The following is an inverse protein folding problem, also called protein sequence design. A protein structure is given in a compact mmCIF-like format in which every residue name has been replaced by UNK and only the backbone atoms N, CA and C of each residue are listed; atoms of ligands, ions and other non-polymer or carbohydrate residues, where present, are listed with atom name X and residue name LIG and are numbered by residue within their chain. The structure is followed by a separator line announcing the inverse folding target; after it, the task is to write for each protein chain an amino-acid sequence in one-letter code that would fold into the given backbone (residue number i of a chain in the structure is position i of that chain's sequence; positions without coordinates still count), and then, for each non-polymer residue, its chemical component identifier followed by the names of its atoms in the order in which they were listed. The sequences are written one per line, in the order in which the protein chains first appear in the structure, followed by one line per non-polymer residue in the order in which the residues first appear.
data_IF_067818457962
#
_entry.id   IF_067818457962
#
_cell.length_a   1.000
_cell.length_b   1.000
_cell.length_c   1.000
_cell.angle_alpha   90.00
_cell.angle_beta   90.00
_cell.angle_gamma   90.00
#
_symmetry.space_group_name_H-M   'P 1'
#
loop_
_entity.id
_entity.type
_entity.pdbx_description
1 polymer ?
#
# COMPACT_ATOMS: atom_id res chain seq x y z
N UNK A 1 -55.95 15.22 38.78
CA UNK A 1 -54.21 14.56 38.07
C UNK A 1 -53.64 16.11 37.67
N UNK A 2 -52.56 16.28 38.86
CA UNK A 2 -51.65 17.57 38.26
C UNK A 2 -50.89 16.87 37.41
N UNK A 3 -50.39 18.26 37.14
CA UNK A 3 -49.49 18.11 35.67
C UNK A 3 -48.24 19.63 35.69
N UNK A 4 -47.09 19.16 35.59
CA UNK A 4 -45.91 20.07 35.65
C UNK A 4 -45.48 20.38 33.85
N UNK A 5 -45.07 21.38 34.15
CA UNK A 5 -43.66 22.33 33.28
C UNK A 5 -42.32 21.26 33.28
N UNK A 6 -41.98 20.65 32.43
CA UNK A 6 -40.50 19.97 32.60
C UNK A 6 -39.65 20.48 31.66
N UNK A 7 -38.85 21.52 31.16
CA UNK A 7 -38.31 22.19 30.47
C UNK A 7 -36.61 20.99 29.51
N UNK A 8 -36.79 20.16 30.18
CA UNK A 8 -36.08 18.57 30.04
C UNK A 8 -36.63 17.59 29.01
N UNK A 9 -38.24 17.59 29.57
CA UNK A 9 -38.88 17.11 28.55
C UNK A 9 -39.34 17.36 26.66
N UNK A 10 -39.06 18.44 26.85
CA UNK A 10 -39.77 19.22 25.74
C UNK A 10 -38.24 19.23 24.88
N UNK A 11 -37.36 18.80 24.86
CA UNK A 11 -36.14 19.04 24.43
C UNK A 11 -35.84 17.22 23.48
N UNK A 12 -37.00 15.96 24.16
CA UNK A 12 -36.68 15.01 24.16
C UNK A 12 -38.28 13.93 24.49
N UNK A 13 -39.12 14.66 22.83
CA UNK A 13 -40.18 13.48 22.33
C UNK A 13 -39.74 11.93 22.33
N UNK A 14 -39.87 11.26 22.91
CA UNK A 14 -39.91 9.70 22.80
C UNK A 14 -40.38 8.73 23.46
N UNK A 15 -41.74 8.96 23.34
CA UNK A 15 -42.31 7.61 22.98
C UNK A 15 -41.60 6.55 22.03
N UNK A 16 -41.52 4.74 22.01
CA UNK A 16 -40.89 4.43 21.31
C UNK A 16 -42.27 3.94 20.48
N UNK A 17 -42.88 3.92 19.18
CA UNK A 17 -44.67 3.91 18.92
C UNK A 17 -44.66 2.80 19.12
N UNK A 18 -44.52 1.25 19.39
CA UNK A 18 -44.93 0.08 19.37
C UNK A 18 -45.14 -0.45 20.90
N UNK A 19 -45.06 0.37 21.91
CA UNK A 19 -45.85 0.16 23.60
C UNK A 19 -47.35 0.30 23.13
N UNK A 20 -48.11 -1.49 23.59
CA UNK A 20 -49.56 -1.67 23.82
C UNK A 20 -49.74 -0.75 25.11
N UNK A 21 -49.89 0.78 25.10
CA UNK A 21 -50.13 1.37 25.77
C UNK A 21 -51.30 0.69 26.88
N UNK A 22 -52.61 -0.37 26.66
CA UNK A 22 -53.46 -0.69 27.68
C UNK A 22 -52.52 -1.64 28.63
N UNK A 23 -51.85 -2.93 27.90
CA UNK A 23 -51.06 -3.81 28.82
C UNK A 23 -50.18 -2.98 29.33
N UNK A 24 -49.65 -2.15 29.23
CA UNK A 24 -48.98 -0.53 30.12
C UNK A 24 -49.93 -0.97 31.45
N UNK A 25 -50.98 0.17 31.20
CA UNK A 25 -51.66 0.70 32.20
C UNK A 25 -52.40 -0.36 33.15
N UNK A 26 -53.18 -1.12 32.44
CA UNK A 26 -54.17 -2.09 33.10
C UNK A 26 -52.91 -2.89 34.22
N UNK A 27 -54.21 -3.10 35.12
CA UNK A 27 -53.95 -4.05 36.57
C UNK A 27 -52.84 -3.72 37.50
N UNK A 28 -52.11 -2.29 37.03
CA UNK A 28 -50.78 -2.07 37.79
C UNK A 28 -51.22 -0.85 38.63
N UNK A 29 -50.93 -1.16 40.17
CA UNK A 29 -50.43 0.42 41.12
C UNK A 29 -49.39 1.22 40.26
N UNK A 30 -50.11 2.49 40.08
CA UNK A 30 -49.21 3.62 39.56
C UNK A 30 -49.87 4.84 40.48
N UNK A 31 -48.53 5.37 41.25
CA UNK A 31 -48.22 6.58 42.08
C UNK A 31 -48.49 7.27 41.47
N UNK A 32 -49.21 8.76 41.44
CA UNK A 32 -49.47 10.28 40.83
C UNK A 32 -48.19 10.93 41.40
N UNK A 33 -47.24 11.42 40.77
CA UNK A 33 -46.19 12.34 41.70
C UNK A 33 -47.31 13.82 41.37
N UNK A 34 -47.04 13.86 42.51
CA UNK A 34 -47.38 15.65 43.34
C UNK A 34 -46.30 16.07 44.09
N UNK A 35 -46.63 17.26 44.35
CA UNK A 35 -45.66 18.34 44.98
C UNK A 35 -46.32 18.86 46.38
N UNK A 36 -47.22 17.75 46.69
CA UNK A 36 -47.66 18.02 47.98
C UNK A 36 -47.42 16.88 49.13
N UNK A 37 -47.04 15.74 48.61
CA UNK A 37 -46.40 14.85 49.82
C UNK A 37 -47.49 13.99 49.85
N UNK A 38 -48.71 13.88 49.45
CA UNK A 38 -49.94 12.80 49.65
C UNK A 38 -49.37 11.57 48.48
N UNK A 39 -50.12 10.16 49.26
CA UNK A 39 -50.13 9.74 48.02
C UNK A 39 -51.25 9.66 47.66
N UNK A 40 -51.02 9.66 46.19
CA UNK A 40 -52.24 9.64 45.57
C UNK A 40 -51.59 8.03 44.56
N UNK A 41 -52.50 7.06 44.31
CA UNK A 41 -52.95 5.95 43.69
C UNK A 41 -54.02 5.60 42.76
N UNK A 42 -53.53 5.42 41.41
CA UNK A 42 -54.41 5.51 40.86
C UNK A 42 -53.94 4.03 39.88
N UNK A 43 -55.32 2.99 39.79
CA UNK A 43 -55.52 1.83 39.20
C UNK A 43 -56.15 1.81 38.16
N UNK A 44 -55.78 1.59 36.73
CA UNK A 44 -56.41 1.38 35.66
C UNK A 44 -56.84 -0.04 35.30
N UNK A 45 -58.22 -0.07 35.29
CA UNK A 45 -58.76 -1.34 35.12
C UNK A 45 -59.08 -1.81 33.65
N UNK A 46 -59.07 -2.92 33.22
CA UNK A 46 -58.96 -3.59 31.54
C UNK A 46 -60.60 -2.81 31.11
N UNK A 47 -61.79 -2.53 31.82
CA UNK A 47 -63.25 -2.88 31.41
C UNK A 47 -63.60 -1.20 31.63
N UNK A 48 -62.27 -0.20 31.54
CA UNK A 48 -62.34 0.99 31.40
C UNK A 48 -62.37 2.29 32.75
N UNK A 49 -62.42 1.59 33.94
CA UNK A 49 -62.64 1.80 35.13
C UNK A 49 -61.46 2.77 35.95
N UNK A 50 -61.39 3.34 36.39
CA UNK A 50 -60.40 4.22 36.96
C UNK A 50 -60.19 4.09 38.60
N UNK A 51 -59.80 3.48 39.37
CA UNK A 51 -59.58 3.98 40.59
C UNK A 51 -58.82 5.15 41.31
N UNK A 52 -58.98 5.66 41.54
CA UNK A 52 -58.40 7.08 42.57
C UNK A 52 -58.05 6.84 43.90
N UNK A 53 -56.98 6.96 44.54
CA UNK A 53 -57.15 6.61 46.11
C UNK A 53 -56.70 8.01 46.51
N UNK A 54 -56.70 9.07 47.35
CA UNK A 54 -55.71 10.23 47.77
C UNK A 54 -55.74 9.70 49.29
N UNK A 55 -54.24 9.09 49.63
CA UNK A 55 -54.51 9.21 51.46
C UNK A 55 -55.59 8.16 51.79
N UNK A 56 -56.32 6.86 51.06
CA UNK A 56 -56.98 6.32 51.43
C UNK A 56 -58.70 6.73 51.04
N UNK A 57 -58.83 7.61 50.33
CA UNK A 57 -59.99 8.61 49.98
C UNK A 57 -60.24 7.92 48.77
N UNK A 58 -61.20 6.75 48.30
CA UNK A 58 -61.05 6.29 46.85
C UNK A 58 -62.50 7.36 46.35
N UNK A 59 -61.99 7.33 44.97
CA UNK A 59 -62.78 8.28 44.20
C UNK A 59 -62.95 7.24 42.62
N UNK A 60 -64.14 6.81 42.03
CA UNK A 60 -64.43 5.95 41.09
C UNK A 60 -64.41 7.35 39.75
N UNK A 61 -63.71 6.76 38.90
CA UNK A 61 -63.46 7.54 37.62
C UNK A 61 -63.32 6.99 36.04
N UNK A 62 -63.20 7.06 35.36
CA UNK A 62 -63.47 5.85 33.90
C UNK A 62 -62.31 6.88 33.11
N UNK A 63 -61.43 5.53 32.37
CA UNK A 63 -60.79 6.15 31.51
C UNK A 63 -61.21 5.28 30.20
N UNK A 64 -60.14 5.74 29.10
CA UNK A 64 -60.18 5.25 27.75
C UNK A 64 -58.88 5.59 26.78
N UNK A 65 -58.60 4.60 26.24
CA UNK A 65 -57.71 4.51 25.39
C UNK A 65 -58.15 4.79 23.78
N UNK A 66 -57.64 5.95 22.96
CA UNK A 66 -58.21 6.20 21.83
C UNK A 66 -57.08 6.16 20.82
N UNK A 67 -57.11 5.13 20.36
CA UNK A 67 -55.95 4.42 19.84
C UNK A 67 -55.57 5.63 18.09
N UNK A 68 -57.13 5.82 17.71
CA UNK A 68 -56.94 6.90 16.79
C UNK A 68 -55.78 8.07 16.96
N UNK A 69 -56.11 8.80 17.92
CA UNK A 69 -55.16 9.73 18.37
C UNK A 69 -54.06 9.56 19.57
N UNK A 70 -53.42 8.20 19.29
CA UNK A 70 -52.67 7.49 20.58
C UNK A 70 -53.07 8.20 21.69
N UNK A 71 -53.95 8.51 22.15
CA UNK A 71 -54.28 9.43 23.28
C UNK A 71 -55.06 8.39 24.61
N UNK A 72 -55.11 8.95 25.72
CA UNK A 72 -55.80 8.24 26.77
C UNK A 72 -56.51 9.42 27.50
N UNK A 73 -57.61 9.30 27.27
CA UNK A 73 -58.78 9.83 27.84
C UNK A 73 -59.31 9.37 29.26
N UNK A 74 -59.09 10.58 30.80
CA UNK A 74 -59.20 10.16 31.83
C UNK A 74 -60.57 11.17 32.39
N UNK A 75 -61.72 10.54 32.48
CA UNK A 75 -62.38 11.04 33.21
C UNK A 75 -62.77 11.09 34.84
N UNK A 76 -62.69 11.80 35.18
CA UNK A 76 -63.80 12.35 36.63
C UNK A 76 -64.66 13.08 36.81
N UNK A 77 -65.35 12.72 37.85
CA UNK A 77 -67.08 13.29 37.98
C UNK A 77 -67.05 14.66 37.50
N UNK A 78 -66.22 15.51 37.59
CA UNK A 78 -66.28 16.92 37.02
C UNK A 78 -65.66 17.20 35.67
N UNK A 79 -64.45 16.65 35.45
CA UNK A 79 -63.54 17.04 34.51
C UNK A 79 -62.91 15.96 33.76
N UNK A 80 -62.49 15.78 32.70
CA UNK A 80 -62.20 14.98 31.64
C UNK A 80 -60.94 15.52 30.90
N UNK A 81 -59.41 14.64 30.93
CA UNK A 81 -57.86 15.24 30.49
C UNK A 81 -58.06 14.03 29.54
N UNK A 82 -57.27 14.71 28.68
CA UNK A 82 -56.85 14.12 27.12
C UNK A 82 -55.13 14.18 27.13
N UNK A 83 -54.46 13.01 27.65
CA UNK A 83 -53.13 12.57 28.00
C UNK A 83 -52.43 11.66 26.55
N UNK A 84 -51.55 12.47 26.27
CA UNK A 84 -50.41 11.88 25.02
C UNK A 84 -49.37 10.70 26.00
N UNK A 85 -48.84 9.43 25.97
CA UNK A 85 -48.28 8.99 26.34
C UNK A 85 -46.92 9.71 25.63
N UNK A 86 -45.72 10.22 26.70
CA UNK A 86 -44.58 10.59 26.02
C UNK A 86 -43.44 9.72 26.33
N UNK A 87 -43.41 9.36 27.65
CA UNK A 87 -42.07 8.63 27.97
C UNK A 87 -42.32 7.46 28.52
N UNK A 88 -41.95 6.35 28.77
CA UNK A 88 -42.07 5.37 29.62
C UNK A 88 -40.99 4.26 29.83
N UNK A 89 -40.54 3.84 31.04
CA UNK A 89 -40.05 2.68 31.25
C UNK A 89 -39.79 1.53 32.76
N UNK A 90 -39.25 0.77 32.99
CA UNK A 90 -39.70 0.25 34.04
C UNK A 90 -40.58 1.05 35.14
N UNK A 91 -40.36 1.99 35.33
CA UNK A 91 -40.24 3.05 37.02
C UNK A 91 -41.40 4.19 36.71
N UNK A 92 -41.28 4.64 36.25
CA UNK A 92 -41.98 5.82 35.30
C UNK A 92 -42.74 6.18 33.97
N UNK A 93 -44.24 6.40 33.95
CA UNK A 93 -44.84 6.41 32.88
C UNK A 93 -45.15 8.08 33.19
N UNK A 94 -44.76 8.66 31.81
CA UNK A 94 -44.93 10.03 31.85
C UNK A 94 -45.98 10.44 30.80
N UNK A 95 -47.26 11.45 30.81
CA UNK A 95 -47.82 11.79 30.22
C UNK A 95 -48.15 13.07 29.86
N UNK A 96 -48.23 13.46 28.62
CA UNK A 96 -48.44 14.72 27.94
C UNK A 96 -49.64 15.57 27.97
N UNK A 97 -50.20 16.69 28.86
CA UNK A 97 -51.84 16.96 28.60
C UNK A 97 -51.47 17.03 26.97
N UNK A 98 -52.84 16.82 26.34
CA UNK A 98 -53.15 17.12 25.13
C UNK A 98 -53.38 19.12 25.03
N UNK A 99 -52.40 19.44 24.09
CA UNK A 99 -52.56 20.43 23.53
C UNK A 99 -51.57 21.67 24.68
N UNK A 100 -51.14 20.93 25.14
CA UNK A 100 -50.16 21.36 26.11
C UNK A 100 -48.82 21.18 26.30
N UNK A 101 -47.77 21.73 26.96
CA UNK A 101 -46.37 21.13 27.24
C UNK A 101 -46.16 20.97 29.24
N UNK A 102 -47.52 20.32 29.24
CA UNK A 102 -47.39 19.91 31.20
C UNK A 102 -46.85 18.35 30.86
N UNK A 103 -46.90 18.06 31.72
CA UNK A 103 -46.48 16.28 31.95
C UNK A 103 -47.14 15.96 33.27
N UNK A 104 -47.87 15.05 32.98
CA UNK A 104 -48.31 14.21 34.31
C UNK A 104 -47.20 12.89 34.70
N UNK A 105 -47.12 12.50 35.76
CA UNK A 105 -45.66 11.85 35.96
C UNK A 105 -46.29 10.35 36.89
N UNK A 106 -46.66 8.92 36.67
CA UNK A 106 -46.67 8.06 37.41
C UNK A 106 -45.75 7.15 37.57
N UNK A 107 -45.42 6.61 38.70
CA UNK A 107 -44.42 5.76 39.50
C UNK A 107 -45.26 4.52 39.74
N UNK A 108 -44.44 3.49 38.92
CA UNK A 108 -45.12 2.20 39.10
C UNK A 108 -44.63 1.96 41.11
N UNK A 109 -45.51 1.64 41.21
CA UNK A 109 -45.85 1.22 42.84
C UNK A 109 -44.60 -0.03 43.26
N UNK A 110 -44.57 -0.63 42.45
CA UNK A 110 -43.37 -2.01 42.74
C UNK A 110 -41.94 -1.05 42.96
N UNK A 111 -41.76 -0.28 41.90
CA UNK A 111 -40.65 0.51 42.17
C UNK A 111 -40.71 1.85 43.37
N UNK A 112 -41.47 1.65 44.22
CA UNK A 112 -41.52 3.03 45.42
C UNK A 112 -40.63 2.87 46.16
N UNK A 113 -40.14 1.37 46.88
CA UNK A 113 -38.84 1.59 47.39
C UNK A 113 -37.25 2.46 47.25
N UNK A 114 -37.03 2.03 45.80
CA UNK A 114 -36.10 2.52 44.93
C UNK A 114 -35.93 4.11 44.26
N UNK A 115 -37.19 4.43 44.42
CA UNK A 115 -37.20 5.23 43.55
C UNK A 115 -38.78 6.10 43.76
N UNK A 116 -38.94 7.17 44.87
CA UNK A 116 -40.02 7.57 45.27
C UNK A 116 -39.68 9.14 45.07
N UNK A 117 -39.71 10.18 43.95
CA UNK A 117 -39.16 11.59 44.00
C UNK A 117 -40.38 12.71 44.68
N UNK A 118 -39.53 13.19 45.86
CA UNK A 118 -39.88 14.12 46.12
C UNK A 118 -40.42 15.89 46.19
N UNK A 119 -39.31 15.86 44.68
CA UNK A 119 -39.34 17.09 44.03
C UNK A 119 -39.49 17.12 42.50
N UNK A 120 -39.71 18.06 41.87
CA UNK A 120 -39.62 18.26 40.40
C UNK A 120 -38.25 17.96 40.48
N UNK A 121 -37.56 18.69 41.05
CA UNK A 121 -35.69 18.39 40.70
C UNK A 121 -34.96 16.96 40.92
N UNK A 122 -35.62 16.56 41.49
CA UNK A 122 -35.08 15.02 41.71
C UNK A 122 -35.69 14.08 40.46
N UNK A 123 -36.37 14.10 40.26
CA UNK A 123 -37.42 13.69 38.89
C UNK A 123 -36.65 14.29 37.59
N UNK A 124 -36.22 15.35 37.50
CA UNK A 124 -35.50 16.45 36.90
C UNK A 124 -33.77 15.38 36.34
N UNK A 125 -33.09 15.40 37.75
CA UNK A 125 -32.08 14.60 37.95
C UNK A 125 -31.83 13.08 37.58
N UNK A 126 -33.16 12.53 37.29
CA UNK A 126 -33.31 11.05 37.33
C UNK A 126 -33.27 10.64 35.94
N UNK A 127 -34.13 11.89 35.15
CA UNK A 127 -34.16 12.08 33.09
C UNK A 127 -33.12 12.39 32.90
N UNK A 128 -32.28 13.37 33.24
CA UNK A 128 -30.74 13.73 32.98
C UNK A 128 -29.92 12.86 33.22
N UNK A 129 -29.99 11.96 34.09
CA UNK A 129 -29.32 10.55 34.63
C UNK A 129 -29.31 9.70 33.51
N UNK A 130 -30.41 9.33 32.93
CA UNK A 130 -31.35 8.49 31.92
C UNK A 130 -30.17 8.96 30.71
N UNK A 131 -30.73 10.08 30.34
CA UNK A 131 -29.83 10.75 29.14
C UNK A 131 -27.91 10.56 29.08
N UNK A 132 -27.97 11.08 30.09
CA UNK A 132 -26.18 10.44 30.33
C UNK A 132 -25.76 9.42 30.19
N UNK A 133 -26.35 7.94 30.43
CA UNK A 133 -25.85 6.58 30.36
C UNK A 133 -26.15 6.69 29.14
N UNK A 134 -27.56 6.86 28.42
CA UNK A 134 -26.89 6.87 26.90
C UNK A 134 -26.50 7.59 26.35
N UNK A 135 -25.95 9.01 26.05
CA UNK A 135 -25.19 9.56 25.33
C UNK A 135 -23.59 8.75 25.48
N UNK A 136 -23.55 8.56 26.75
CA UNK A 136 -22.24 7.78 27.32
C UNK A 136 -22.22 6.39 26.38
N UNK A 137 -23.19 5.41 26.10
CA UNK A 137 -23.61 4.50 25.60
C UNK A 137 -23.17 4.54 23.88
N UNK A 138 -23.68 5.56 23.26
CA UNK A 138 -23.62 6.01 22.13
C UNK A 138 -22.14 6.45 21.78
N UNK A 139 -21.30 6.70 22.39
CA UNK A 139 -20.39 7.46 22.36
C UNK A 139 -19.51 6.58 22.20
N UNK A 140 -19.48 5.49 23.33
CA UNK A 140 -18.91 4.02 23.56
C UNK A 140 -19.30 3.14 21.93
N UNK A 141 -20.06 2.82 21.55
CA UNK A 141 -20.65 2.27 20.32
C UNK A 141 -19.70 3.08 19.25
N UNK A 142 -19.73 4.44 19.03
CA UNK A 142 -18.96 4.64 17.69
C UNK A 142 -17.40 4.72 18.19
N UNK A 143 -16.92 4.87 19.15
CA UNK A 143 -15.20 4.42 19.27
C UNK A 143 -15.15 2.92 19.31
N UNK A 144 -16.18 2.02 19.92
CA UNK A 144 -16.37 0.59 19.17
C UNK A 144 -16.10 0.39 17.31
N UNK A 145 -16.85 1.22 16.99
CA UNK A 145 -17.03 1.10 15.28
C UNK A 145 -15.95 1.38 15.16
N UNK A 146 -15.01 2.75 15.17
CA UNK A 146 -13.99 3.38 14.98
C UNK A 146 -12.89 2.12 14.54
N UNK A 147 -12.70 1.78 15.97
CA UNK A 147 -11.43 0.87 16.62
C UNK A 147 -11.54 -0.63 15.79
N UNK A 148 -13.22 -1.00 15.42
CA UNK A 148 -13.18 -1.84 13.97
C UNK A 148 -12.94 -1.51 13.02
N UNK A 149 -13.37 -0.78 12.73
CA UNK A 149 -12.66 -0.07 11.12
C UNK A 149 -10.93 0.66 10.91
N UNK A 150 -10.34 0.86 12.28
CA UNK A 150 -9.30 0.64 12.19
C UNK A 150 -8.18 -0.51 12.04
N UNK A 151 -8.87 -1.18 12.68
CA UNK A 151 -8.10 -2.81 12.89
C UNK A 151 -8.68 -3.63 11.09
N UNK A 152 -9.51 -3.24 10.53
CA UNK A 152 -9.73 -3.56 9.26
C UNK A 152 -8.99 -3.03 8.71
N UNK A 153 -8.62 -2.10 8.39
CA UNK A 153 -8.12 -1.11 7.27
C UNK A 153 -6.16 -1.25 7.88
N UNK A 154 -5.86 -1.62 9.62
CA UNK A 154 -4.58 -2.16 9.02
C UNK A 154 -4.45 -4.00 8.92
N UNK A 155 -5.63 -5.01 8.89
CA UNK A 155 -5.13 -5.83 7.66
C UNK A 155 -5.21 -6.02 6.67
N UNK A 156 -6.24 -5.16 6.00
CA UNK A 156 -5.89 -4.56 4.19
C UNK A 156 -4.22 -4.09 4.20
N UNK A 157 -3.73 -2.78 4.99
CA UNK A 157 -2.64 -2.60 4.80
C UNK A 157 -1.25 -3.88 4.63
N UNK A 158 -1.53 -4.28 6.02
CA UNK A 158 -0.48 -5.52 6.01
C UNK A 158 -0.93 -6.38 5.23
N UNK A 159 -1.54 -6.66 4.37
CA UNK A 159 -2.18 -7.78 3.34
C UNK A 159 -1.66 -7.41 2.10
N UNK A 160 -1.62 -6.10 1.63
CA UNK A 160 -1.19 -4.63 0.47
C UNK A 160 0.40 -5.19 0.84
N UNK A 161 1.44 -4.87 1.52
CA UNK A 161 2.05 -5.01 2.38
C UNK A 161 2.83 -5.79 1.67
N UNK A 162 2.43 -7.55 2.47
CA UNK A 162 2.68 -8.81 1.70
C UNK A 162 2.87 -8.89 0.43
N UNK A 163 1.39 -8.58 -0.29
CA UNK A 163 1.92 -8.72 -1.92
C UNK A 163 2.26 -8.05 -2.32
N UNK A 164 3.15 -6.53 -2.21
CA UNK A 164 4.14 -5.81 -2.53
C UNK A 164 5.47 -6.73 -2.47
N UNK A 165 5.40 -6.94 -1.28
CA UNK A 165 7.07 -8.22 -0.66
C UNK A 165 6.78 -9.23 -1.66
N UNK A 166 5.73 -9.73 -1.43
CA UNK A 166 5.72 -11.29 -2.66
C UNK A 166 5.82 -10.71 -4.01
N UNK A 167 5.48 -9.83 -4.91
CA UNK A 167 5.84 -8.99 -5.94
C UNK A 167 7.46 -8.55 -5.65
N UNK A 168 8.15 -8.39 -5.35
CA UNK A 168 9.30 -7.62 -4.95
C UNK A 168 10.60 -8.54 -5.19
N UNK A 169 10.47 -10.03 -4.69
CA UNK A 169 10.42 -11.20 -4.29
C UNK A 169 10.28 -12.31 -6.13
N UNK A 170 9.40 -12.40 -5.91
CA UNK A 170 8.96 -12.96 -7.60
C UNK A 170 9.83 -11.83 -9.09
N UNK A 171 10.22 -10.81 -9.04
CA UNK A 171 10.88 -10.00 -9.53
C UNK A 171 12.27 -9.94 -9.54
N UNK A 172 12.72 -9.87 -8.38
CA UNK A 172 14.00 -10.62 -7.72
C UNK A 172 14.43 -12.12 -8.10
N UNK A 173 13.49 -13.14 -8.33
CA UNK A 173 13.45 -14.32 -8.45
C UNK A 173 14.23 -14.50 -10.32
N UNK A 174 12.84 -13.88 -10.54
CA UNK A 174 12.70 -13.29 -12.29
C UNK A 174 14.74 -12.86 -12.62
N UNK A 175 14.71 -11.43 -11.94
CA UNK A 175 16.45 -10.95 -12.75
C UNK A 175 17.32 -12.34 -12.32
N UNK A 176 17.50 -12.92 -11.40
CA UNK A 176 18.61 -14.21 -10.68
C UNK A 176 18.16 -15.23 -11.72
N UNK A 177 17.26 -15.89 -12.13
CA UNK A 177 17.00 -16.80 -13.47
C UNK A 177 17.55 -16.18 -14.64
N UNK A 178 17.24 -15.24 -14.73
CA UNK A 178 17.39 -14.14 -16.23
C UNK A 178 19.18 -14.00 -16.24
N UNK A 179 19.55 -13.22 -15.30
CA UNK A 179 21.45 -13.26 -14.92
C UNK A 179 21.54 -14.66 -15.07
N UNK A 180 21.46 -15.84 -14.77
CA UNK A 180 22.14 -17.26 -14.77
C UNK A 180 21.69 -17.59 -16.06
N UNK A 181 20.96 -17.65 -16.60
CA UNK A 181 20.26 -17.60 -18.13
C UNK A 181 21.30 -17.46 -19.01
N UNK A 182 21.37 -15.60 -18.89
CA UNK A 182 22.55 -14.86 -19.70
C UNK A 182 24.01 -15.04 -19.56
N UNK A 183 24.42 -15.93 -18.11
CA UNK A 183 25.91 -16.42 -17.70
C UNK A 183 25.79 -17.87 -18.55
N UNK A 184 24.80 -18.78 -18.57
CA UNK A 184 24.78 -20.00 -19.44
C UNK A 184 25.17 -19.61 -20.55
N UNK A 185 24.54 -18.96 -21.60
CA UNK A 185 24.54 -18.32 -22.71
C UNK A 185 26.43 -17.52 -22.91
N UNK A 186 26.81 -16.93 -22.20
CA UNK A 186 28.16 -16.27 -22.22
C UNK A 186 28.70 -17.85 -22.55
N UNK A 187 28.44 -18.63 -21.32
CA UNK A 187 29.91 -19.71 -21.54
C UNK A 187 29.36 -20.60 -21.95
N UNK A 188 28.58 -21.30 -22.83
CA UNK A 188 28.04 -21.60 -24.42
C UNK A 188 28.65 -20.84 -25.65
N UNK A 189 28.40 -19.97 -25.59
CA UNK A 189 29.40 -18.90 -26.55
C UNK A 189 31.11 -19.01 -26.42
N UNK A 190 31.05 -18.88 -25.10
CA UNK A 190 32.98 -18.63 -24.82
C UNK A 190 33.34 -20.65 -25.35
N UNK A 191 32.26 -21.93 -24.80
CA UNK A 191 32.42 -22.51 -25.79
C UNK A 191 32.81 -22.76 -26.77
N UNK A 192 31.64 -22.45 -27.58
CA UNK A 192 32.01 -22.65 -29.00
C UNK A 192 32.83 -22.10 -29.50
N UNK A 193 33.25 -20.60 -29.20
CA UNK A 193 34.12 -19.91 -29.98
C UNK A 193 36.00 -20.64 -29.50
N UNK A 194 35.75 -20.93 -28.35
CA UNK A 194 37.17 -22.42 -28.35
C UNK A 194 36.98 -23.56 -29.24
N UNK A 195 36.19 -24.10 -29.23
CA UNK A 195 35.64 -25.10 -30.50
C UNK A 195 36.21 -24.61 -31.73
N UNK A 196 35.54 -22.87 -32.23
CA UNK A 196 35.97 -22.49 -33.29
C UNK A 196 37.63 -22.04 -33.51
N UNK A 197 38.30 -21.78 -32.38
CA UNK A 197 39.24 -21.25 -32.03
C UNK A 197 40.10 -22.91 -33.03
N UNK A 198 39.98 -23.90 -31.80
CA UNK A 198 40.48 -24.74 -32.00
C UNK A 198 40.53 -25.49 -33.63
N UNK A 199 39.24 -25.42 -34.14
CA UNK A 199 39.42 -26.00 -35.81
C UNK A 199 39.73 -25.34 -36.37
N UNK A 200 39.75 -23.46 -36.25
CA UNK A 200 41.02 -22.67 -37.35
C UNK A 200 42.08 -23.23 -37.14
N UNK A 201 42.81 -23.63 -35.93
CA UNK A 201 44.38 -24.05 -35.69
C UNK A 201 44.63 -25.29 -36.70
N UNK A 202 43.25 -26.65 -36.15
CA UNK A 202 43.29 -27.57 -37.11
C UNK A 202 43.50 -27.53 -38.45
N UNK A 203 42.45 -26.13 -39.22
CA UNK A 203 42.92 -26.04 -40.70
C UNK A 203 43.79 -25.63 -40.82
N UNK A 204 44.39 -24.87 -40.20
CA UNK A 204 45.41 -24.05 -40.84
C UNK A 204 46.84 -24.92 -40.74
N UNK A 205 46.82 -26.04 -39.67
CA UNK A 205 47.70 -26.96 -39.61
C UNK A 205 47.72 -28.18 -41.03
N UNK A 206 46.59 -28.56 -40.98
CA UNK A 206 46.16 -29.38 -42.14
C UNK A 206 46.36 -28.90 -43.56
N UNK A 207 45.89 -27.05 -43.70
CA UNK A 207 46.74 -26.85 -44.94
C UNK A 207 48.04 -26.28 -44.71
N UNK A 208 49.01 -26.11 -44.02
CA UNK A 208 50.90 -26.55 -43.69
C UNK A 208 50.79 -27.55 -44.28
N UNK A 209 50.25 -29.14 -43.58
CA UNK A 209 51.06 -29.98 -44.28
C UNK A 209 50.83 -29.98 -45.52
N UNK A 210 49.44 -29.89 -46.36
CA UNK A 210 49.53 -30.03 -47.61
C UNK A 210 50.61 -29.42 -48.39
N UNK A 211 50.72 -28.21 -47.93
CA UNK A 211 52.16 -27.30 -48.85
C UNK A 211 53.28 -27.67 -48.42
N UNK A 212 53.39 -28.88 -47.30
CA UNK A 212 54.58 -29.31 -47.02
C UNK A 212 54.89 -30.88 -47.74
N UNK A 213 53.68 -31.50 -48.24
CA UNK A 213 53.80 -32.17 -49.48
C UNK A 213 53.61 -32.36 -50.54
N UNK A 214 53.23 -31.36 -50.96
CA UNK A 214 53.01 -30.29 -52.59
C UNK A 214 54.88 -30.42 -52.86
N UNK A 215 55.36 -29.48 -51.65
CA UNK A 215 56.46 -28.42 -51.68
C UNK A 215 57.40 -30.19 -52.49
N UNK A 216 57.73 -31.14 -51.58
CA UNK A 216 58.50 -32.42 -51.44
C UNK A 216 58.26 -33.18 -53.05
N UNK A 217 56.49 -33.66 -53.14
CA UNK A 217 56.75 -33.91 -54.73
C UNK A 217 57.17 -32.96 -55.52
N UNK A 218 56.92 -31.31 -56.16
CA UNK A 218 57.69 -30.77 -56.98
C UNK A 218 59.23 -30.94 -56.52
N UNK A 219 60.17 -30.79 -56.14
CA UNK A 219 61.39 -31.33 -55.96
C UNK A 219 60.99 -32.74 -56.60
N UNK A 220 60.66 -33.56 -56.01
CA UNK A 220 60.58 -34.84 -56.78
C UNK A 220 61.25 -34.71 -58.29
N UNK A 221 59.57 -33.98 -59.10
CA UNK A 221 59.41 -34.13 -60.23
C UNK A 221 60.60 -33.57 -60.89
N UNK A 222 61.04 -31.85 -60.36
CA UNK A 222 62.09 -31.17 -60.76
C UNK A 222 62.81 -32.37 -61.14
N UNK A 223 63.69 -33.00 -59.78
CA UNK A 223 64.88 -34.04 -59.68
C UNK A 223 64.72 -35.09 -60.56
N UNK A 224 63.82 -35.47 -61.43
CA UNK A 224 63.00 -36.62 -62.09
C UNK A 224 63.76 -36.27 -63.70
N UNK A 225 63.10 -34.95 -63.66
CA UNK A 225 63.16 -34.22 -64.93
C UNK A 225 64.42 -33.91 -65.58
N UNK A 226 65.16 -33.07 -64.58
CA UNK A 226 66.89 -32.74 -64.97
C UNK A 226 67.61 -34.05 -64.48
N UNK A 227 66.97 -35.44 -63.94
CA UNK A 227 67.90 -36.34 -64.45
C UNK A 227 67.66 -37.16 -65.79
N UNK A 228 66.65 -37.16 -66.41
CA UNK A 228 66.15 -37.74 -67.79
C UNK A 228 66.75 -36.80 -68.47
N UNK A 229 66.65 -35.01 -68.69
CA UNK A 229 67.58 -34.30 -69.89
C UNK A 229 68.75 -34.44 -69.51
N UNK A 230 69.68 -34.94 -68.27
CA UNK A 230 71.09 -34.97 -68.66
C UNK A 230 71.29 -36.25 -68.95
N UNK A 231 70.44 -37.14 -69.17
CA UNK A 231 70.86 -38.41 -69.18
C UNK A 231 70.82 -38.57 -70.58
N UNK A 232 69.23 -37.92 -71.28
CA UNK A 232 69.90 -37.66 -72.87
C UNK A 232 71.00 -36.97 -73.56
N UNK A 233 71.86 -36.28 -72.64
CA UNK A 233 72.49 -35.38 -73.44
C UNK A 233 73.69 -34.57 -73.24
N UNK A 234 74.44 -36.25 -71.88
CA UNK A 234 75.70 -35.89 -70.86
C UNK A 234 76.18 -37.14 -71.79
N UNK A 235 77.74 -37.05 -72.04
CA UNK A 235 78.50 -38.48 -72.23
C UNK A 235 79.86 -39.02 -71.46
N UNK A 236 79.29 -38.18 -70.18
CA UNK A 236 81.03 -38.09 -69.40
C UNK A 236 80.40 -38.33 -67.68
N UNK A 237 79.55 -39.11 -67.16
CA UNK A 237 79.13 -39.73 -66.60
C UNK A 237 78.27 -38.45 -65.23
N UNK A 238 78.09 -37.19 -66.00
CA UNK A 238 77.88 -36.34 -65.64
C UNK A 238 76.41 -36.52 -64.67
N UNK A 239 75.41 -37.35 -65.47
CA UNK A 239 74.01 -37.79 -65.38
C UNK A 239 73.99 -37.78 -63.68
N UNK A 240 75.01 -38.44 -62.80
CA UNK A 240 75.27 -38.92 -62.12
C UNK A 240 74.71 -38.20 -61.17
N UNK A 241 75.97 -37.05 -61.11
CA UNK A 241 76.37 -36.01 -59.66
C UNK A 241 75.37 -34.80 -60.40
N UNK A 242 74.97 -34.20 -61.34
CA UNK A 242 74.19 -32.93 -61.62
C UNK A 242 72.70 -33.49 -60.61
N UNK A 243 71.80 -34.55 -60.86
CA UNK A 243 70.64 -34.59 -60.15
C UNK A 243 70.59 -34.37 -58.97
N UNK A 244 71.81 -35.44 -58.35
CA UNK A 244 72.15 -35.10 -56.92
C UNK A 244 72.34 -33.53 -55.91
N UNK A 245 72.83 -32.90 -56.53
CA UNK A 245 73.97 -31.26 -56.09
C UNK A 245 72.29 -30.55 -56.38
N UNK A 246 71.10 -30.49 -57.36
CA UNK A 246 70.61 -30.09 -57.83
C UNK A 246 69.21 -30.63 -56.78
N UNK A 247 69.19 -31.78 -56.09
CA UNK A 247 68.13 -32.13 -55.12
C UNK A 247 68.66 -31.50 -53.87
N UNK A 248 70.18 -31.48 -53.52
CA UNK A 248 69.99 -31.11 -52.36
C UNK A 248 70.28 -29.57 -52.13
N UNK A 249 70.43 -28.79 -53.01
CA UNK A 249 69.71 -27.11 -53.53
C UNK A 249 69.00 -27.21 -52.98
N UNK A 250 68.00 -27.55 -54.11
CA UNK A 250 66.25 -27.56 -53.94
C UNK A 250 66.17 -28.08 -52.29
N UNK A 251 66.23 -29.05 -51.75
CA UNK A 251 65.88 -29.34 -51.06
C UNK A 251 66.20 -28.12 -49.36
N UNK A 252 67.67 -27.83 -49.74
CA UNK A 252 67.73 -26.23 -48.43
C UNK A 252 67.40 -25.49 -49.09
N UNK A 253 66.42 -25.37 -50.63
CA UNK A 253 65.62 -24.19 -50.53
C UNK A 253 64.66 -23.80 -50.40
N UNK A 254 63.70 -25.34 -50.49
CA UNK A 254 62.74 -25.76 -49.70
C UNK A 254 62.54 -25.65 -48.41
N UNK A 255 63.50 -26.26 -47.08
CA UNK A 255 63.69 -25.84 -46.21
C UNK A 255 63.93 -24.29 -45.31
N UNK A 256 64.22 -23.76 -46.59
CA UNK A 256 64.25 -22.06 -46.21
C UNK A 256 63.08 -21.30 -46.40
N UNK A 257 61.92 -22.28 -47.46
CA UNK A 257 60.91 -21.46 -47.89
C UNK A 257 59.90 -21.77 -46.32
N UNK A 258 60.36 -22.88 -46.04
CA UNK A 258 59.13 -23.56 -45.09
C UNK A 258 59.45 -22.74 -43.74
N UNK A 259 60.66 -22.42 -43.41
CA UNK A 259 60.94 -21.24 -42.54
C UNK A 259 60.48 -20.12 -42.75
N UNK A 260 60.86 -19.78 -43.75
CA UNK A 260 60.35 -18.30 -43.44
C UNK A 260 58.89 -18.10 -43.62
N UNK A 261 58.06 -18.93 -44.03
CA UNK A 261 56.55 -19.22 -44.17
C UNK A 261 56.40 -19.25 -42.69
N UNK A 262 56.89 -20.45 -42.16
CA UNK A 262 56.12 -20.20 -40.47
C UNK A 262 56.68 -18.99 -40.17
N UNK A 263 57.61 -18.14 -39.97
CA UNK A 263 57.83 -17.04 -39.28
C UNK A 263 57.14 -15.91 -40.08
N UNK A 264 56.83 -15.53 -41.28
CA UNK A 264 55.55 -14.89 -41.56
C UNK A 264 54.42 -15.39 -41.11
N UNK A 265 53.77 -16.48 -41.09
CA UNK A 265 52.29 -16.56 -40.42
C UNK A 265 52.32 -16.36 -38.86
N UNK A 266 53.74 -16.33 -37.77
CA UNK A 266 53.38 -16.27 -36.42
C UNK A 266 53.42 -14.62 -36.37
N UNK A 267 54.32 -14.00 -37.88
CA UNK A 267 54.43 -12.44 -37.45
C UNK A 267 53.29 -11.94 -37.64
N UNK A 268 52.51 -12.17 -38.78
CA UNK A 268 51.06 -11.82 -39.00
C UNK A 268 50.07 -12.26 -37.84
N UNK A 269 49.90 -13.50 -37.45
CA UNK A 269 48.91 -13.72 -36.35
C UNK A 269 49.50 -12.70 -35.31
N UNK A 270 50.95 -11.96 -34.79
CA UNK A 270 51.15 -11.77 -33.78
C UNK A 270 50.43 -10.05 -34.16
N UNK A 271 51.17 -9.56 -35.16
CA UNK A 271 50.37 -8.10 -35.64
C UNK A 271 48.88 -8.25 -35.96
N UNK A 272 48.32 -9.28 -36.08
CA UNK A 272 46.96 -8.85 -35.85
C UNK A 272 46.18 -9.36 -34.18
N UNK A 273 46.73 -9.81 -33.58
CA UNK A 273 46.63 -9.59 -32.12
C UNK A 273 46.81 -8.11 -31.82
N UNK A 274 48.15 -7.79 -31.77
CA UNK A 274 48.52 -6.40 -31.86
C UNK A 274 47.56 -5.21 -31.86
N UNK A 275 46.93 -5.51 -33.54
CA UNK A 275 45.76 -4.64 -33.88
C UNK A 275 44.37 -4.49 -33.26
N UNK A 276 44.31 -5.65 -33.07
CA UNK A 276 42.73 -6.06 -31.94
C UNK A 276 43.42 -5.36 -30.84
N UNK A 277 44.15 -5.70 -29.86
CA UNK A 277 44.41 -5.24 -28.64
C UNK A 277 44.66 -3.44 -28.36
N UNK A 278 44.76 -2.97 -29.33
CA UNK A 278 45.45 -1.12 -29.91
C UNK A 278 43.63 -0.95 -29.85
N UNK A 279 42.95 -1.50 -30.57
CA UNK A 279 41.60 -1.24 -31.18
C UNK A 279 40.80 -1.18 -29.56
N UNK A 280 40.81 -2.24 -28.69
CA UNK A 280 40.06 -2.21 -27.65
C UNK A 280 40.74 -1.51 -26.48
N UNK A 281 42.07 -1.40 -27.02
CA UNK A 281 42.51 -0.45 -25.55
C UNK A 281 41.98 1.30 -26.48
N UNK A 282 41.69 1.65 -27.14
CA UNK A 282 41.25 2.95 -28.12
C UNK A 282 40.27 3.12 -27.68
N UNK A 283 39.22 1.96 -27.38
CA UNK A 283 37.99 2.16 -27.33
C UNK A 283 37.41 1.98 -25.72
N UNK A 284 38.23 1.90 -24.58
CA UNK A 284 38.14 1.74 -23.57
C UNK A 284 38.64 3.45 -23.25
N UNK A 285 39.66 3.69 -23.91
CA UNK A 285 39.80 5.52 -23.60
C UNK A 285 38.93 6.12 -23.76
N UNK A 286 38.22 6.37 -24.91
CA UNK A 286 37.06 6.44 -25.51
C UNK A 286 35.91 7.00 -24.19
N UNK A 287 35.53 5.51 -24.05
CA UNK A 287 34.71 4.92 -22.79
C UNK A 287 34.53 5.56 -21.48
N UNK A 288 36.36 5.96 -21.50
CA UNK A 288 36.67 6.54 -19.97
C UNK A 288 36.52 7.64 -20.40
N UNK A 289 36.53 8.44 -21.04
CA UNK A 289 36.80 9.94 -21.13
C UNK A 289 34.95 10.52 -21.57
N UNK A 290 34.14 9.81 -22.03
CA UNK A 290 32.99 9.77 -21.87
C UNK A 290 32.11 9.59 -20.59
N UNK A 291 32.70 8.49 -19.72
CA UNK A 291 32.62 8.45 -18.12
C UNK A 291 33.03 9.90 -17.10
N UNK A 292 33.91 10.36 -17.72
CA UNK A 292 34.58 11.59 -16.70
C UNK A 292 34.18 12.78 -17.57
N UNK A 293 33.03 12.68 -18.74
CA UNK A 293 32.74 14.24 -18.61
C UNK A 293 30.99 14.17 -18.38
N UNK A 294 30.28 12.96 -18.19
CA UNK A 294 29.56 13.07 -17.53
C UNK A 294 29.30 12.94 -15.89
N UNK A 295 30.57 12.70 -15.44
CA UNK A 295 30.95 13.02 -13.96
C UNK A 295 30.75 14.52 -14.24
N UNK A 296 32.04 14.65 -14.71
CA UNK A 296 32.36 16.58 -14.04
C UNK A 296 30.77 17.28 -14.79
N UNK A 297 30.17 16.91 -15.37
CA UNK A 297 28.72 17.29 -15.64
C UNK A 297 27.83 17.74 -14.60
N UNK A 298 27.45 16.35 -14.05
CA UNK A 298 27.16 15.75 -12.75
C UNK A 298 27.35 16.84 -11.47
N UNK A 299 28.39 16.75 -11.30
CA UNK A 299 28.90 17.93 -10.08
C UNK A 299 28.76 19.04 -10.16
N UNK A 300 28.96 19.46 -11.78
CA UNK A 300 28.93 21.03 -11.96
C UNK A 300 27.28 21.14 -11.91
N UNK A 301 26.21 20.33 -11.90
CA UNK A 301 25.05 20.39 -12.15
C UNK A 301 24.37 20.42 -10.35
N UNK A 302 25.21 19.74 -9.71
CA UNK A 302 24.80 19.52 -7.95
C UNK A 302 25.25 21.36 -7.54
N UNK A 303 26.41 21.53 -8.01
CA UNK A 303 27.31 22.92 -7.59
C UNK A 303 25.91 24.00 -8.02
N UNK A 304 25.50 23.92 -8.85
CA UNK A 304 24.78 24.92 -9.32
C UNK A 304 23.84 25.14 -8.70
N UNK A 305 22.84 24.31 -8.52
CA UNK A 305 21.86 23.91 -7.60
C UNK A 305 22.12 24.43 -6.28
N UNK A 306 23.36 23.65 -5.47
CA UNK A 306 23.23 24.55 -4.32
C UNK A 306 23.29 25.82 -4.39
N UNK A 307 24.24 26.55 -5.59
CA UNK A 307 24.14 28.12 -5.34
C UNK A 307 22.73 28.64 -5.69
N UNK A 308 22.28 28.10 -6.58
CA UNK A 308 20.40 28.38 -7.10
C UNK A 308 19.70 28.97 -5.65
N UNK A 309 19.64 27.37 -4.57
CA UNK A 309 18.87 27.13 -3.41
C UNK A 309 19.36 28.46 -2.53
N UNK A 310 20.63 28.87 -2.45
CA UNK A 310 21.27 29.99 -1.59
C UNK A 310 20.77 30.95 -1.71
N UNK A 311 20.56 31.33 -3.11
CA UNK A 311 20.11 32.43 -3.53
C UNK A 311 19.37 32.65 -3.25
N UNK A 312 17.96 31.47 -3.49
CA UNK A 312 16.27 31.48 -2.89
C UNK A 312 16.47 31.86 -1.56
N UNK A 313 17.36 31.17 -0.77
CA UNK A 313 17.03 31.42 0.92
C UNK A 313 17.23 32.97 1.31
N UNK A 314 18.82 33.50 0.30
CA UNK A 314 18.84 34.62 0.57
C UNK A 314 17.77 35.95 0.43
N UNK A 315 17.44 35.13 -0.62
CA UNK A 315 15.88 36.31 -0.75
C UNK A 315 14.62 35.67 0.15
N UNK A 316 14.75 34.92 0.59
CA UNK A 316 13.23 34.55 1.18
C UNK A 316 14.06 35.24 2.66
N UNK A 317 14.92 35.46 2.85
CA UNK A 317 15.24 36.03 4.70
C UNK A 317 15.66 37.64 4.33
N UNK A 318 15.66 37.75 3.29
CA UNK A 318 15.47 39.26 3.11
C UNK A 318 14.13 40.01 2.96
N UNK A 319 13.47 39.29 2.48
CA UNK A 319 12.14 39.61 2.23
C UNK A 319 11.32 39.29 3.71
N UNK A 320 11.74 38.64 4.90
CA UNK A 320 11.10 37.94 5.82
C UNK A 320 11.76 39.57 6.97
N UNK A 321 12.98 39.84 6.39
CA UNK A 321 13.21 41.08 7.22
C UNK A 321 12.57 42.13 6.91
N UNK A 322 12.33 42.51 5.56
CA UNK A 322 12.01 43.44 5.03
C UNK A 322 10.55 43.53 5.88
N UNK A 323 9.60 42.50 6.01
CA UNK A 323 8.46 42.70 6.64
C UNK A 323 8.69 42.95 7.95
N UNK A 324 9.40 41.87 9.19
CA UNK A 324 10.00 42.48 10.33
C UNK A 324 10.02 43.95 10.70
N UNK A 325 11.09 44.70 9.92
CA UNK A 325 11.40 46.38 9.76
C UNK A 325 10.23 46.87 9.38
N UNK A 326 9.20 46.86 8.50
CA UNK A 326 8.08 47.31 8.75
C UNK A 326 7.20 46.95 9.48
N UNK A 327 6.97 46.06 9.76
CA UNK A 327 6.32 46.18 11.25
C UNK A 327 6.26 46.44 12.36
N UNK A 328 7.78 46.55 12.62
CA UNK A 328 8.41 46.98 13.95
C UNK A 328 8.33 48.79 13.64
N UNK A 329 8.50 49.35 12.30
CA UNK A 329 8.08 50.79 12.31
C UNK A 329 6.86 50.95 12.29
N UNK A 330 5.63 50.09 11.71
CA UNK A 330 4.54 50.69 11.96
C UNK A 330 3.98 50.58 13.46
N UNK A 331 4.72 49.86 14.59
CA UNK A 331 4.03 49.85 15.60
C UNK A 331 4.66 51.08 16.79
N UNK A 332 5.64 51.44 16.45
CA UNK A 332 6.68 52.76 16.68
C UNK A 332 5.83 54.12 16.40
N UNK A 333 4.98 53.95 15.62
CA UNK A 333 4.32 55.37 15.12
C UNK A 333 2.60 55.29 16.02
N UNK A 334 2.44 54.33 17.01
CA UNK A 334 1.08 54.26 17.30
C UNK A 334 2.32 54.66 19.10
#
# INVERSE_FOLDING_TARGET
MKTFLLDSFNRYKRFSEELDVRTILCNKPWLIFNDCGDKELYVFQEDGSLIASVNGNVTNAKWQYIPANKSLVVSFKEQSYMFHPSFINNVIFALQQDGTERFAFMISEEQSESFYPKSLKELNNYFEGIERKRNEAKEQEKRWLIEQQQKEQQRMEEENKRQQQYRIEQERQRQEEARRAEEERRREEEKLAEIKKENDILKQYKLFLAAKVLGYNLIGIITVTLTILTYNSATDGVWVIVPLIVFCISYYLHKAIISWLRRRIISNHLQTKKKKKEKEDRKREEEWGRYIKQRDQRDFEQIEKHRMERERQEKRMRRKNYKITRWLNKMLLK
#
